data_IF_830683398060
#
_entry.id   IF_830683398060
#
_cell.length_a   1.000
_cell.length_b   1.000
_cell.length_c   1.000
_cell.angle_alpha   90.00
_cell.angle_beta   90.00
_cell.angle_gamma   90.00
#
_symmetry.space_group_name_H-M   'P 1'
#
loop_
_entity.id
_entity.type
_entity.pdbx_description
1 polymer ?
#
# COMPACT_ATOMS: atom_id res chain seq x y z
N UNK A 1 -3.81 -42.78 -38.64
CA UNK A 1 -4.57 -44.03 -37.43
C UNK A 1 -5.69 -43.37 -36.61
N UNK A 2 -7.06 -43.50 -37.37
CA UNK A 2 -8.29 -44.02 -37.19
C UNK A 2 -8.15 -43.99 -35.13
N UNK A 3 -8.84 -43.21 -34.80
CA UNK A 3 -10.61 -43.53 -34.95
C UNK A 3 -11.18 -44.21 -33.13
N UNK A 4 -12.64 -44.23 -32.99
CA UNK A 4 -13.41 -44.01 -31.94
C UNK A 4 -13.28 -43.68 -30.58
N UNK A 5 -14.64 -42.96 -30.39
CA UNK A 5 -15.71 -42.39 -30.92
C UNK A 5 -16.91 -43.28 -30.57
N UNK A 6 -17.48 -43.09 -29.73
CA UNK A 6 -19.44 -43.43 -29.41
C UNK A 6 -19.36 -42.87 -28.21
N UNK A 7 -21.08 -43.10 -27.51
CA UNK A 7 -21.94 -42.11 -28.12
C UNK A 7 -23.18 -42.19 -26.61
N UNK A 8 -23.74 -41.17 -26.25
CA UNK A 8 -25.24 -41.46 -25.86
C UNK A 8 -25.64 -39.61 -25.57
N UNK A 9 -26.69 -39.45 -26.28
CA UNK A 9 -27.54 -37.99 -25.67
C UNK A 9 -28.91 -38.17 -24.91
N UNK A 10 -29.02 -37.48 -24.48
CA UNK A 10 -30.60 -37.12 -24.33
C UNK A 10 -31.03 -35.41 -24.47
N UNK A 11 -32.39 -34.84 -24.75
CA UNK A 11 -32.54 -33.77 -25.25
C UNK A 11 -33.22 -32.82 -24.23
N UNK A 12 -33.48 -31.23 -24.81
CA UNK A 12 -34.03 -30.00 -24.32
C UNK A 12 -33.84 -28.91 -24.41
N UNK A 13 -35.23 -28.41 -25.37
CA UNK A 13 -34.94 -27.10 -25.89
C UNK A 13 -34.71 -26.16 -25.84
N UNK A 14 -34.30 -25.61 -27.54
CA UNK A 14 -33.98 -24.70 -27.57
C UNK A 14 -35.43 -23.27 -27.32
N UNK A 15 -34.20 -22.04 -26.92
CA UNK A 15 -35.12 -20.96 -27.33
C UNK A 15 -34.35 -19.38 -27.68
N UNK A 16 -34.26 -19.29 -28.85
CA UNK A 16 -33.25 -18.43 -29.63
C UNK A 16 -34.28 -17.10 -29.21
N UNK A 17 -33.21 -16.24 -28.22
CA UNK A 17 -32.93 -14.97 -28.13
C UNK A 17 -32.52 -14.10 -29.38
N UNK A 18 -33.34 -13.57 -30.14
CA UNK A 18 -31.93 -12.47 -31.37
C UNK A 18 -32.08 -11.46 -30.45
N UNK A 19 -31.04 -11.16 -29.69
CA UNK A 19 -30.15 -9.87 -29.45
C UNK A 19 -30.29 -8.73 -30.85
N UNK A 20 -30.82 -8.05 -30.63
CA UNK A 20 -30.63 -6.75 -31.98
C UNK A 20 -29.48 -6.36 -31.81
N UNK A 21 -29.39 -6.12 -33.49
CA UNK A 21 -27.54 -5.82 -33.19
C UNK A 21 -27.15 -4.12 -32.76
N UNK A 22 -28.34 -3.44 -32.20
CA UNK A 22 -28.03 -2.01 -31.40
C UNK A 22 -26.74 -1.96 -30.16
N UNK A 23 -27.56 -2.98 -29.59
CA UNK A 23 -26.79 -3.22 -28.47
C UNK A 23 -25.52 -2.86 -28.37
N UNK A 24 -25.01 -4.09 -29.57
CA UNK A 24 -23.49 -4.43 -30.01
C UNK A 24 -22.89 -3.16 -30.17
N UNK A 25 -23.56 -1.55 -30.65
CA UNK A 25 -23.19 -0.71 -31.22
C UNK A 25 -22.65 0.35 -29.94
N UNK A 26 -23.71 0.13 -29.09
CA UNK A 26 -23.26 1.23 -28.18
C UNK A 26 -22.57 0.36 -27.20
N UNK A 27 -22.37 -0.77 -26.77
CA UNK A 27 -21.71 -1.51 -25.71
C UNK A 27 -19.35 -1.08 -26.30
N UNK A 28 -19.68 -0.92 -27.99
CA UNK A 28 -18.56 -0.79 -28.46
C UNK A 28 -17.77 0.13 -28.65
N UNK A 29 -18.93 1.71 -28.40
CA UNK A 29 -18.76 2.77 -28.48
C UNK A 29 -18.22 3.43 -27.12
N UNK A 30 -19.00 2.85 -26.21
CA UNK A 30 -19.09 2.84 -24.45
C UNK A 30 -17.13 2.61 -23.84
N UNK A 31 -16.57 1.41 -24.74
CA UNK A 31 -15.22 1.06 -24.70
C UNK A 31 -14.53 1.73 -25.61
N UNK A 32 -14.52 2.47 -26.61
CA UNK A 32 -14.09 3.51 -27.32
C UNK A 32 -13.54 4.56 -26.48
N UNK A 33 -14.80 5.38 -25.78
CA UNK A 33 -15.05 6.61 -25.29
C UNK A 33 -13.90 6.32 -23.63
N UNK A 34 -14.32 5.24 -23.18
CA UNK A 34 -13.22 4.76 -22.32
C UNK A 34 -11.68 5.17 -22.17
N UNK A 35 -11.22 4.13 -23.60
CA UNK A 35 -9.90 4.26 -23.67
C UNK A 35 -9.69 5.68 -24.18
N UNK A 36 -10.42 6.82 -24.68
CA UNK A 36 -10.03 8.06 -25.43
C UNK A 36 -9.88 8.72 -24.05
N UNK A 37 -10.68 8.66 -23.09
CA UNK A 37 -10.44 9.04 -21.55
C UNK A 37 -9.54 9.15 -20.89
N UNK A 38 -9.17 7.55 -20.76
CA UNK A 38 -7.53 7.15 -20.58
C UNK A 38 -6.54 7.54 -21.03
N UNK A 39 -6.69 7.28 -22.60
CA UNK A 39 -5.43 7.94 -22.33
C UNK A 39 -5.11 9.56 -23.32
N UNK A 40 -6.58 10.37 -22.89
CA UNK A 40 -6.42 11.64 -22.65
C UNK A 40 -5.67 11.93 -21.39
N UNK A 41 -6.28 11.48 -20.01
CA UNK A 41 -5.38 11.17 -18.66
C UNK A 41 -4.11 11.16 -18.72
N UNK A 42 -3.46 10.23 -19.76
CA UNK A 42 -2.01 10.05 -19.65
C UNK A 42 -1.35 10.86 -20.51
N UNK A 43 -1.89 11.32 -21.41
CA UNK A 43 -1.55 12.68 -21.86
C UNK A 43 -1.60 13.96 -20.78
N UNK A 44 -2.64 14.06 -20.10
CA UNK A 44 -2.28 15.27 -19.43
C UNK A 44 -1.30 15.15 -18.19
N UNK A 45 -0.95 13.78 -17.52
CA UNK A 45 -0.20 13.52 -16.64
C UNK A 45 1.18 13.60 -17.51
N UNK A 46 1.64 13.02 -18.43
CA UNK A 46 2.61 13.18 -19.64
C UNK A 46 3.02 14.85 -19.48
N UNK A 47 1.87 15.93 -19.73
CA UNK A 47 1.95 17.12 -20.19
C UNK A 47 2.04 17.65 -19.04
N UNK A 48 1.57 17.45 -17.80
CA UNK A 48 1.64 18.25 -16.53
C UNK A 48 3.56 17.92 -16.21
N UNK A 49 4.27 16.88 -16.44
CA UNK A 49 5.11 16.64 -15.99
C UNK A 49 6.38 17.51 -16.89
N UNK A 50 6.13 17.37 -17.78
CA UNK A 50 6.85 18.09 -18.63
C UNK A 50 7.02 19.77 -18.36
N UNK A 51 5.86 20.20 -17.93
CA UNK A 51 5.86 21.58 -17.54
C UNK A 51 6.64 21.95 -15.90
N UNK A 52 6.02 21.13 -14.65
CA UNK A 52 7.01 21.24 -13.78
C UNK A 52 8.30 20.75 -13.80
N UNK A 53 9.07 20.44 -14.99
CA UNK A 53 10.76 19.94 -14.42
C UNK A 53 11.39 21.35 -15.37
N UNK A 54 10.78 22.55 -15.20
CA UNK A 54 10.99 23.73 -15.66
C UNK A 54 11.26 24.75 -14.65
N UNK A 55 11.13 25.04 -13.55
CA UNK A 55 10.49 25.56 -12.92
C UNK A 55 11.35 25.02 -11.41
N UNK A 56 11.89 23.96 -11.10
CA UNK A 56 12.70 23.69 -10.11
C UNK A 56 13.60 23.27 -9.81
N UNK A 57 14.69 24.14 -10.51
CA UNK A 57 16.13 23.81 -10.26
C UNK A 57 16.69 25.35 -10.30
N UNK A 58 16.82 25.69 -9.42
CA UNK A 58 17.39 26.79 -8.60
C UNK A 58 17.10 27.27 -7.26
N UNK A 59 17.51 26.02 -5.87
CA UNK A 59 17.64 26.56 -4.65
C UNK A 59 17.52 25.30 -3.74
N UNK A 60 18.68 24.33 -3.37
CA UNK A 60 19.23 23.39 -2.37
C UNK A 60 20.31 23.91 -1.81
N UNK A 61 21.41 24.48 -1.99
CA UNK A 61 22.53 24.44 -1.25
C UNK A 61 22.89 24.89 -0.23
N UNK A 62 23.38 24.27 1.06
CA UNK A 62 23.89 24.68 2.06
C UNK A 62 22.65 24.69 3.62
N UNK A 63 22.66 23.40 4.14
CA UNK A 63 23.16 23.03 5.41
C UNK A 63 23.31 21.40 5.86
N UNK A 64 24.12 20.90 6.10
CA UNK A 64 25.13 21.54 6.89
C UNK A 64 24.93 21.71 8.57
N UNK A 65 25.11 20.38 8.94
CA UNK A 65 25.61 20.19 10.30
C UNK A 65 25.92 19.05 11.29
N UNK A 66 25.37 17.70 11.03
CA UNK A 66 25.44 16.68 11.33
C UNK A 66 26.39 15.78 10.60
N UNK A 67 26.75 15.70 9.62
CA UNK A 67 27.67 15.04 8.67
C UNK A 67 29.21 14.90 9.29
N UNK A 68 29.64 16.31 10.14
CA UNK A 68 31.12 16.56 10.74
C UNK A 68 31.43 15.70 11.73
N UNK A 69 31.18 14.22 12.14
CA UNK A 69 31.68 13.52 13.08
C UNK A 69 31.90 12.37 12.48
N UNK A 70 31.24 11.85 11.16
CA UNK A 70 31.75 10.27 10.78
C UNK A 70 33.16 10.14 10.22
N UNK A 71 34.06 11.37 10.41
CA UNK A 71 35.85 11.55 9.64
C UNK A 71 36.70 11.14 10.67
N UNK A 72 36.14 11.52 11.52
CA UNK A 72 37.53 11.29 12.94
C UNK A 72 38.18 10.07 13.12
N UNK A 73 39.05 9.88 11.92
CA UNK A 73 40.53 9.43 12.47
C UNK A 73 40.12 7.88 12.50
N UNK A 74 39.58 6.50 12.58
CA UNK A 74 40.79 5.44 11.85
C UNK A 74 39.70 4.38 10.92
N UNK A 75 41.01 4.28 9.94
CA UNK A 75 40.66 3.75 9.14
C UNK A 75 41.01 2.28 9.22
N UNK A 76 39.30 1.29 9.75
CA UNK A 76 39.20 -0.07 10.11
C UNK A 76 40.42 -0.90 9.70
N UNK A 77 40.74 -1.87 10.87
CA UNK A 77 42.34 -2.27 10.31
C UNK A 77 42.12 -3.69 10.36
N UNK A 78 40.72 -3.31 9.28
CA UNK A 78 40.21 -5.22 8.56
C UNK A 78 40.81 -5.36 6.97
N UNK A 79 41.68 -4.44 6.91
CA UNK A 79 41.86 -4.04 4.67
C UNK A 79 43.35 -5.19 4.56
N UNK A 80 43.71 -6.00 5.41
CA UNK A 80 44.57 -6.62 5.50
C UNK A 80 44.49 -8.31 6.21
N UNK A 81 44.18 -8.52 7.33
CA UNK A 81 44.41 -8.96 8.15
C UNK A 81 42.98 -10.45 7.93
N UNK A 82 43.41 -11.64 7.29
CA UNK A 82 43.02 -12.74 7.47
C UNK A 82 40.90 -12.67 6.92
N UNK A 83 41.06 -13.40 5.73
CA UNK A 83 39.80 -13.68 5.09
C UNK A 83 38.67 -14.51 6.30
N UNK A 84 37.44 -14.12 7.00
CA UNK A 84 37.12 -14.45 7.99
C UNK A 84 37.07 -15.88 8.09
N UNK A 85 37.38 -16.36 9.45
CA UNK A 85 37.58 -17.76 9.10
C UNK A 85 35.56 -18.13 8.94
N UNK A 86 35.67 -19.01 8.21
CA UNK A 86 34.69 -20.05 8.36
C UNK A 86 33.38 -20.38 9.18
N UNK A 87 32.13 -20.32 9.72
CA UNK A 87 31.61 -20.65 11.08
C UNK A 87 31.76 -22.03 11.16
N UNK A 88 31.78 -22.62 12.77
CA UNK A 88 31.89 -23.73 13.21
C UNK A 88 30.81 -24.62 13.02
N UNK A 89 30.80 -25.47 13.24
CA UNK A 89 29.86 -26.73 13.35
C UNK A 89 28.12 -26.10 13.78
N UNK A 90 28.96 -25.89 15.40
CA UNK A 90 27.98 -25.28 16.18
C UNK A 90 27.10 -23.79 16.07
N UNK A 91 28.20 -23.02 14.87
CA UNK A 91 27.36 -21.95 14.72
C UNK A 91 26.37 -22.77 13.55
N UNK A 92 26.88 -23.35 12.35
CA UNK A 92 25.64 -23.67 11.47
C UNK A 92 24.81 -24.57 12.37
N UNK A 93 24.89 -25.25 13.41
CA UNK A 93 24.03 -26.25 14.28
C UNK A 93 22.45 -24.85 14.15
N UNK A 94 23.38 -24.12 15.06
CA UNK A 94 22.53 -22.62 15.68
C UNK A 94 21.51 -22.25 14.43
N UNK A 95 22.12 -22.14 13.64
CA UNK A 95 21.51 -21.27 12.33
C UNK A 95 20.33 -22.68 11.65
N UNK A 96 20.93 -23.39 11.88
CA UNK A 96 19.85 -24.01 10.98
C UNK A 96 18.35 -24.76 12.31
N UNK A 97 18.88 -24.80 13.45
CA UNK A 97 17.92 -25.00 14.60
C UNK A 97 16.84 -23.46 14.40
N UNK A 98 17.51 -22.64 14.44
CA UNK A 98 16.65 -21.10 14.38
C UNK A 98 15.62 -21.35 12.88
N UNK A 99 15.83 -21.75 11.43
CA UNK A 99 15.65 -21.02 10.66
C UNK A 99 14.37 -22.64 10.51
N UNK A 100 14.68 -23.59 11.59
CA UNK A 100 13.46 -24.79 11.64
C UNK A 100 12.65 -24.40 12.42
N UNK A 101 12.82 -23.34 13.49
CA UNK A 101 11.81 -22.78 14.09
C UNK A 101 10.83 -22.06 13.54
N UNK A 102 11.43 -20.91 12.15
CA UNK A 102 10.32 -20.43 11.52
C UNK A 102 9.74 -21.05 10.58
N UNK A 103 10.59 -21.79 9.60
CA UNK A 103 10.10 -21.94 8.65
C UNK A 103 9.47 -23.66 8.78
N UNK A 104 10.02 -24.69 9.78
CA UNK A 104 8.91 -25.95 10.19
C UNK A 104 8.46 -25.98 11.31
N UNK A 105 8.75 -25.06 12.48
CA UNK A 105 7.38 -25.16 13.54
C UNK A 105 6.81 -24.14 13.87
N UNK A 106 6.76 -22.89 12.56
CA UNK A 106 6.23 -21.54 12.22
C UNK A 106 5.90 -21.41 14.12
N UNK A 107 7.22 -21.19 14.78
CA UNK A 107 7.13 -20.29 16.06
C UNK A 107 8.19 -19.33 16.20
N UNK A 108 7.60 -18.03 15.51
CA UNK A 108 8.95 -16.58 15.93
C UNK A 108 9.30 -16.25 16.81
N UNK A 109 8.60 -16.81 18.00
CA UNK A 109 9.05 -16.48 19.59
C UNK A 109 10.77 -17.10 19.84
N UNK A 110 10.66 -18.27 19.57
CA UNK A 110 11.55 -19.47 19.40
C UNK A 110 12.63 -18.80 18.61
N UNK A 111 12.57 -18.52 17.16
CA UNK A 111 13.25 -18.21 16.18
C UNK A 111 14.03 -17.13 16.61
N UNK A 112 13.19 -15.81 16.93
CA UNK A 112 13.72 -14.86 17.65
C UNK A 112 15.01 -14.70 18.76
N UNK A 113 14.91 -16.07 19.62
CA UNK A 113 15.81 -16.61 20.65
C UNK A 113 17.34 -17.03 20.24
N UNK A 114 16.98 -17.53 19.30
CA UNK A 114 17.91 -18.84 18.36
C UNK A 114 18.41 -17.88 17.13
N UNK A 115 17.69 -16.74 16.41
CA UNK A 115 18.61 -15.61 15.85
C UNK A 115 19.63 -14.91 16.53
N UNK A 116 18.97 -14.25 17.64
CA UNK A 116 19.88 -13.50 18.58
C UNK A 116 20.93 -14.26 19.25
N UNK A 117 21.16 -15.60 19.13
CA UNK A 117 22.29 -16.47 19.62
C UNK A 117 23.36 -16.33 18.61
N UNK A 118 22.71 -16.84 17.30
CA UNK A 118 23.42 -16.36 15.96
C UNK A 118 23.82 -15.73 15.35
N UNK A 119 23.34 -14.19 15.72
CA UNK A 119 23.89 -13.40 15.52
C UNK A 119 24.85 -13.04 16.20
N UNK A 120 24.79 -13.28 17.49
CA UNK A 120 26.13 -13.02 18.70
C UNK A 120 27.51 -14.22 18.03
N UNK A 121 26.99 -15.22 17.46
CA UNK A 121 28.70 -15.57 17.63
C UNK A 121 28.39 -15.45 15.61
N UNK A 122 27.86 -15.09 15.12
CA UNK A 122 28.26 -14.20 13.91
C UNK A 122 29.19 -13.06 13.49
N UNK A 123 29.33 -12.48 14.50
CA UNK A 123 29.64 -11.08 14.55
C UNK A 123 31.05 -10.81 14.21
N UNK A 124 31.69 -12.05 13.74
CA UNK A 124 33.13 -11.80 12.81
C UNK A 124 33.25 -12.49 11.71
N UNK A 125 31.67 -12.65 11.30
CA UNK A 125 31.35 -12.55 10.02
C UNK A 125 31.19 -11.18 9.05
N UNK A 126 31.26 -12.10 7.52
CA UNK A 126 31.08 -10.92 6.79
C UNK A 126 29.49 -9.69 6.83
N UNK A 127 29.72 -8.35 6.43
CA UNK A 127 28.67 -7.44 7.00
C UNK A 127 26.66 -8.39 6.23
N UNK A 128 26.83 -9.10 5.30
CA UNK A 128 26.32 -9.38 4.27
C UNK A 128 25.54 -10.80 5.32
N UNK A 129 26.26 -11.39 5.43
CA UNK A 129 25.75 -12.67 5.63
C UNK A 129 25.36 -11.95 7.46
N UNK A 130 25.46 -10.88 8.48
CA UNK A 130 25.33 -10.23 9.47
C UNK A 130 23.31 -9.82 9.48
N UNK A 131 23.93 -8.98 8.27
CA UNK A 131 22.34 -8.17 7.43
C UNK A 131 21.30 -9.15 7.38
N UNK A 132 21.35 -10.42 6.69
CA UNK A 132 20.37 -11.62 6.42
C UNK A 132 20.32 -11.90 8.22
N UNK A 133 20.90 -12.60 8.30
CA UNK A 133 20.19 -12.95 9.67
C UNK A 133 19.62 -11.93 10.45
N UNK A 134 19.65 -10.18 10.26
CA UNK A 134 19.09 -9.77 11.13
C UNK A 134 17.71 -9.00 10.74
N UNK A 135 18.01 -9.14 9.21
CA UNK A 135 16.56 -9.32 8.24
C UNK A 135 15.45 -10.29 8.71
N UNK A 136 15.91 -11.73 9.27
CA UNK A 136 14.76 -12.88 9.40
C UNK A 136 14.34 -12.98 10.73
N UNK A 137 15.33 -11.82 11.59
CA UNK A 137 14.87 -11.70 13.20
C UNK A 137 13.40 -10.28 12.70
N UNK A 138 13.87 -9.55 12.02
CA UNK A 138 13.28 -8.70 11.71
C UNK A 138 11.58 -8.52 11.29
N UNK A 139 11.49 -10.13 10.33
CA UNK A 139 10.84 -10.62 9.75
C UNK A 139 9.87 -11.59 10.66
N UNK A 140 10.83 -12.05 11.24
CA UNK A 140 10.22 -12.89 12.82
C UNK A 140 9.34 -11.61 13.55
N UNK A 141 9.82 -10.31 13.92
CA UNK A 141 9.45 -9.48 14.63
C UNK A 141 7.93 -8.86 14.15
N UNK A 142 7.89 -8.90 12.51
CA UNK A 142 6.86 -8.43 12.41
C UNK A 142 5.21 -9.67 12.52
N UNK A 143 5.79 -10.85 12.46
CA UNK A 143 4.97 -12.07 12.81
C UNK A 143 4.34 -11.89 13.40
N UNK A 144 5.00 -11.24 14.87
CA UNK A 144 5.13 -11.49 16.56
C UNK A 144 4.18 -10.20 16.80
N UNK A 145 4.17 -8.80 15.41
CA UNK A 145 3.18 -7.58 15.69
C UNK A 145 4.10 -6.55 16.27
N UNK A 146 5.86 -7.30 16.55
CA UNK A 146 6.51 -5.98 17.24
C UNK A 146 6.96 -5.34 16.38
N UNK A 147 6.19 -4.01 15.61
CA UNK A 147 7.18 -3.16 14.69
C UNK A 147 8.14 -2.84 15.26
N UNK A 148 8.02 -2.20 16.22
CA UNK A 148 8.93 -1.44 16.95
C UNK A 148 10.95 -2.07 16.77
N UNK A 149 10.76 -3.53 17.53
CA UNK A 149 11.76 -4.33 17.19
C UNK A 149 11.87 -4.68 15.73
N UNK A 150 11.21 -4.91 14.50
CA UNK A 150 11.35 -4.90 13.77
C UNK A 150 12.23 -3.85 12.85
N UNK A 151 11.13 -2.60 12.99
CA UNK A 151 12.18 -1.24 12.84
C UNK A 151 13.67 -1.23 12.79
N UNK A 152 13.79 -1.76 14.28
CA UNK A 152 15.28 -1.87 14.66
C UNK A 152 15.91 -2.59 13.94
N UNK A 153 15.75 -3.69 13.60
CA UNK A 153 16.46 -4.42 13.38
C UNK A 153 16.61 -4.07 11.62
N UNK A 154 15.23 -3.99 10.96
CA UNK A 154 14.97 -3.56 9.26
C UNK A 154 16.51 -2.24 9.30
N UNK A 155 16.79 -1.47 10.48
CA UNK A 155 17.81 -0.32 10.69
C UNK A 155 18.67 -0.69 10.19
N UNK A 156 19.15 -1.56 11.49
CA UNK A 156 21.20 -2.45 11.30
C UNK A 156 21.06 -3.16 10.15
N UNK A 157 19.96 -3.88 9.25
CA UNK A 157 20.09 -4.43 7.77
C UNK A 157 20.30 -3.55 7.17
N UNK A 158 19.46 -2.68 6.83
CA UNK A 158 19.71 -1.54 5.99
C UNK A 158 21.11 -0.61 5.94
N UNK A 159 21.84 -0.23 7.08
CA UNK A 159 23.34 0.23 7.80
C UNK A 159 24.14 -1.05 7.29
N UNK A 160 24.14 -1.88 7.30
CA UNK A 160 25.33 -3.31 6.97
C UNK A 160 24.70 -3.14 5.04
N UNK A 161 23.83 -3.39 4.83
CA UNK A 161 23.81 -3.96 2.88
C UNK A 161 24.10 -2.32 2.50
N UNK A 162 23.85 -1.21 3.12
CA UNK A 162 24.64 0.03 2.43
C UNK A 162 25.80 0.34 3.31
N UNK A 163 26.41 -0.45 3.52
CA UNK A 163 27.71 -0.02 3.87
C UNK A 163 29.00 -0.86 3.30
N UNK A 164 29.85 -0.97 3.90
CA UNK A 164 31.28 -1.40 3.01
C UNK A 164 31.28 -2.92 3.22
N UNK A 165 31.14 -3.97 1.95
CA UNK A 165 30.88 -4.97 1.82
C UNK A 165 29.32 -5.32 1.14
N UNK A 166 28.87 -4.43 1.66
CA UNK A 166 27.04 -4.81 1.35
C UNK A 166 26.54 -4.68 -0.10
N UNK A 167 28.16 -4.56 -0.93
CA UNK A 167 28.12 -4.47 -2.72
C UNK A 167 28.02 -6.10 -2.83
N UNK A 168 28.42 -7.15 -2.07
CA UNK A 168 28.92 -8.19 -2.06
C UNK A 168 27.69 -8.97 -2.03
N UNK A 169 26.16 -8.35 -1.04
CA UNK A 169 25.13 -9.13 -0.89
C UNK A 169 24.45 -9.57 -2.13
N UNK A 170 23.34 -10.45 -2.16
CA UNK A 170 22.63 -10.46 -2.97
C UNK A 170 21.75 -8.90 -3.09
N UNK A 171 21.53 -8.57 -4.73
CA UNK A 171 21.21 -7.79 -4.95
C UNK A 171 19.63 -7.58 -4.70
N UNK A 172 18.88 -8.57 -4.39
CA UNK A 172 17.51 -8.51 -3.64
C UNK A 172 17.37 -7.95 -2.07
N UNK A 173 18.22 -8.32 -1.27
CA UNK A 173 18.67 -8.15 0.34
C UNK A 173 18.54 -6.93 0.28
N UNK A 174 18.66 -5.57 -0.06
CA UNK A 174 18.82 -4.20 0.51
C UNK A 174 16.93 -3.70 -0.06
N UNK A 175 16.28 -3.75 -1.13
CA UNK A 175 15.44 -3.73 -1.33
C UNK A 175 13.79 -3.90 -0.54
N UNK A 176 14.48 -5.60 -0.39
CA UNK A 176 13.56 -6.53 0.81
C UNK A 176 13.42 -5.57 2.04
N UNK A 177 15.08 -5.42 2.50
CA UNK A 177 15.31 -4.52 4.06
C UNK A 177 14.72 -3.22 4.20
N UNK A 178 14.19 -2.77 2.84
CA UNK A 178 14.26 -1.42 2.52
C UNK A 178 12.94 -2.00 2.98
N UNK A 179 12.04 -2.06 2.03
CA UNK A 179 10.40 -2.97 2.21
C UNK A 179 9.96 -3.06 3.34
N UNK A 180 10.65 -3.64 4.19
CA UNK A 180 10.45 -4.15 5.65
C UNK A 180 10.52 -3.01 6.91
N UNK A 181 11.53 -2.13 6.53
CA UNK A 181 11.52 -1.02 7.17
C UNK A 181 10.33 0.31 7.18
N UNK A 182 10.27 0.22 5.89
CA UNK A 182 8.80 1.25 5.35
C UNK A 182 7.61 0.52 6.08
N UNK A 183 7.72 -0.72 6.31
CA UNK A 183 6.11 -1.49 7.01
C UNK A 183 5.86 -1.11 8.44
N UNK A 184 7.62 -1.53 9.05
CA UNK A 184 7.84 -1.64 10.01
C UNK A 184 7.12 0.21 10.41
N UNK A 185 7.91 1.03 9.96
CA UNK A 185 7.25 2.00 10.27
C UNK A 185 6.18 2.84 9.84
N UNK A 186 5.40 1.96 8.79
CA UNK A 186 4.03 2.72 8.97
C UNK A 186 3.15 2.01 9.52
N UNK A 187 3.53 0.50 10.47
CA UNK A 187 2.26 -0.11 11.02
C UNK A 187 2.69 0.47 12.67
N UNK A 188 4.03 1.20 13.08
CA UNK A 188 4.45 2.16 14.17
C UNK A 188 3.01 3.46 13.83
N UNK A 189 2.91 4.08 12.67
CA UNK A 189 2.28 5.02 12.38
C UNK A 189 0.54 5.27 12.86
N UNK A 190 0.73 3.99 13.16
CA UNK A 190 -1.13 3.66 13.38
C UNK A 190 -1.48 3.34 14.88
N UNK A 191 -0.21 3.25 15.50
CA UNK A 191 -0.54 2.87 17.23
C UNK A 191 0.43 4.35 17.91
N UNK A 192 1.34 5.03 17.16
CA UNK A 192 1.86 6.11 17.45
C UNK A 192 1.97 7.22 16.85
N UNK A 193 2.13 8.52 16.74
CA UNK A 193 3.02 9.31 15.44
C UNK A 193 4.51 9.42 15.70
N UNK A 194 5.33 8.89 14.11
CA UNK A 194 6.55 9.50 13.61
C UNK A 194 6.89 10.56 13.97
N UNK A 195 8.01 10.69 13.83
CA UNK A 195 9.15 11.45 13.77
C UNK A 195 8.93 12.20 12.54
N UNK A 196 8.85 13.47 12.13
CA UNK A 196 9.18 13.73 10.45
C UNK A 196 10.11 13.13 9.84
N UNK A 197 10.98 13.23 10.64
CA UNK A 197 12.44 12.13 10.21
C UNK A 197 12.05 10.82 10.06
N UNK A 198 11.59 10.07 10.48
CA UNK A 198 10.74 8.48 10.49
C UNK A 198 9.86 8.47 9.03
N UNK A 199 8.80 9.57 8.87
CA UNK A 199 8.04 9.70 7.75
C UNK A 199 8.40 10.15 6.94
N UNK A 200 9.82 10.68 6.49
CA UNK A 200 10.40 11.05 5.47
C UNK A 200 11.37 9.72 4.92
N UNK A 201 11.92 8.70 6.18
CA UNK A 201 12.39 7.64 6.11
C UNK A 201 11.22 6.49 5.11
N UNK A 202 10.42 6.56 5.57
CA UNK A 202 9.20 5.50 5.11
C UNK A 202 9.14 5.96 4.01
N UNK A 203 8.69 6.89 3.28
CA UNK A 203 8.58 7.51 1.82
C UNK A 203 9.72 7.08 1.35
N UNK A 204 11.36 6.78 1.46
CA UNK A 204 12.26 7.00 0.28
C UNK A 204 12.44 5.57 0.97
N UNK A 205 12.47 4.81 1.64
CA UNK A 205 12.75 3.62 1.61
C UNK A 205 11.71 2.51 0.40
N UNK A 206 10.29 3.13 0.68
CA UNK A 206 9.31 2.66 -0.43
C UNK A 206 9.93 3.19 -1.90
N UNK A 207 10.42 4.40 -2.10
CA UNK A 207 10.86 4.66 -3.57
C UNK A 207 12.08 4.13 -3.98
N UNK A 208 13.07 4.21 -3.00
CA UNK A 208 14.57 3.19 -2.93
C UNK A 208 14.70 1.58 -3.53
N UNK A 209 13.15 1.04 -2.59
CA UNK A 209 12.82 -0.04 -2.29
C UNK A 209 12.27 -0.76 -3.93
N UNK A 210 11.39 0.31 -4.21
CA UNK A 210 10.57 -0.15 -6.14
C UNK A 210 11.68 0.06 -7.00
N UNK A 211 12.51 1.45 -6.92
CA UNK A 211 13.53 1.44 -8.07
C UNK A 211 14.37 0.31 -7.80
N UNK A 212 15.36 -0.27 -6.72
CA UNK A 212 16.27 -1.21 -6.71
C UNK A 212 15.54 -2.83 -7.10
N UNK A 213 14.41 -2.56 -7.57
CA UNK A 213 13.26 -4.11 -7.16
C UNK A 213 12.96 -3.62 -9.18
N UNK A 214 13.38 -2.80 -9.67
CA UNK A 214 13.39 -2.57 -11.39
C UNK A 214 13.79 -4.34 -12.25
N UNK A 215 13.86 -4.56 -13.16
CA UNK A 215 14.40 -5.68 -14.01
C UNK A 215 15.22 -5.67 -14.54
N UNK A 216 15.25 -4.51 -15.13
CA UNK A 216 15.87 -3.96 -16.32
C UNK A 216 16.70 -2.27 -15.52
N UNK A 217 18.05 -2.21 -15.99
CA UNK A 217 19.19 -1.09 -15.68
C UNK A 217 18.52 -0.50 -16.70
N UNK A 218 17.10 0.67 -16.45
CA UNK A 218 16.44 2.03 -17.18
C UNK A 218 17.48 2.85 -16.96
N UNK A 219 17.54 4.11 -17.23
CA UNK A 219 18.60 4.89 -18.16
C UNK A 219 17.56 5.72 -16.69
N UNK A 220 16.54 6.04 -16.57
CA UNK A 220 15.99 7.01 -15.47
C UNK A 220 15.49 6.52 -14.24
N UNK A 221 15.70 7.03 -12.88
CA UNK A 221 15.13 6.70 -11.77
C UNK A 221 13.59 6.72 -11.79
N UNK A 222 12.65 7.12 -12.48
CA UNK A 222 11.37 7.29 -12.94
C UNK A 222 10.99 5.93 -13.71
N UNK A 223 11.99 5.29 -14.44
CA UNK A 223 11.10 4.67 -15.41
C UNK A 223 11.55 3.45 -14.62
N UNK A 224 13.01 3.19 -13.57
CA UNK A 224 12.76 1.88 -12.39
C UNK A 224 11.99 1.80 -11.53
N UNK A 225 11.67 2.78 -10.95
CA UNK A 225 10.29 3.19 -10.08
C UNK A 225 9.27 2.81 -11.10
N UNK A 226 8.41 2.75 -12.00
CA UNK A 226 7.72 2.50 -12.82
C UNK A 226 7.27 0.82 -12.99
N UNK A 227 8.91 0.72 -13.22
CA UNK A 227 9.18 -0.61 -13.40
C UNK A 227 8.91 -1.73 -12.14
N UNK A 228 9.34 -1.26 -11.00
CA UNK A 228 9.39 -1.97 -10.05
C UNK A 228 7.94 -1.61 -9.07
N UNK A 229 6.83 -0.46 -9.40
CA UNK A 229 5.32 -0.77 -9.09
C UNK A 229 4.50 -1.58 -9.97
N UNK A 230 5.36 -1.99 -11.43
CA UNK A 230 4.45 -2.91 -11.60
C UNK A 230 4.67 -4.57 -11.61
N UNK A 231 6.06 -4.74 -10.92
CA UNK A 231 5.71 -6.15 -9.91
C UNK A 231 5.40 -5.96 -8.44
N UNK A 232 5.29 -4.92 -8.03
CA UNK A 232 4.92 -4.82 -6.62
C UNK A 232 3.40 -3.70 -6.56
N UNK A 233 2.21 -3.84 -7.14
CA UNK A 233 1.79 -2.58 -6.67
C UNK A 233 1.16 -2.59 -5.17
N UNK A 234 1.24 -3.22 -4.68
CA UNK A 234 0.98 -3.27 -3.26
C UNK A 234 1.95 -2.50 -2.67
N UNK A 235 3.40 -2.56 -2.80
CA UNK A 235 4.37 -1.36 -2.75
C UNK A 235 4.26 -0.06 -3.16
N UNK A 236 3.35 -0.07 -4.04
CA UNK A 236 3.78 1.13 -5.02
C UNK A 236 2.27 1.84 -4.44
N UNK A 237 1.02 1.33 -3.68
CA UNK A 237 0.19 2.06 -3.00
C UNK A 237 0.47 2.21 -1.77
N UNK A 238 1.14 1.73 -1.33
CA UNK A 238 2.18 1.71 0.12
C UNK A 238 3.09 2.80 0.47
N UNK A 239 3.61 3.16 -0.59
CA UNK A 239 4.12 4.18 -0.94
C UNK A 239 3.30 5.70 -1.20
N UNK A 240 2.37 5.79 -2.04
CA UNK A 240 1.47 7.28 -2.17
C UNK A 240 0.73 6.94 -0.75
N UNK A 241 0.69 6.08 0.27
CA UNK A 241 0.26 6.59 1.21
C UNK A 241 1.32 6.93 2.29
N UNK A 242 2.46 7.00 2.44
CA UNK A 242 3.92 7.09 2.96
C UNK A 242 4.03 8.69 2.03
N UNK A 243 4.22 9.06 0.95
CA UNK A 243 3.92 10.55 0.26
C UNK A 243 2.79 11.17 1.05
N UNK A 244 1.48 10.80 1.20
CA UNK A 244 0.77 11.23 2.01
C UNK A 244 0.79 11.71 3.80
N UNK A 245 1.70 10.71 4.14
CA UNK A 245 1.85 10.69 5.60
C UNK A 245 2.78 12.06 5.28
N UNK A 246 4.04 12.31 4.85
CA UNK A 246 4.93 13.13 4.40
C UNK A 246 4.74 14.35 3.91
N UNK A 247 3.19 14.53 3.33
CA UNK A 247 2.91 16.24 3.29
C UNK A 247 2.78 16.28 1.64
N UNK A 248 3.38 15.31 0.44
CA UNK A 248 3.73 15.68 -0.33
C UNK A 248 2.09 15.06 -1.32
N UNK A 249 0.74 15.73 -1.10
CA UNK A 249 -0.51 14.89 -1.69
C UNK A 249 -0.37 15.25 -3.05
N UNK A 250 0.30 15.81 -3.96
CA UNK A 250 0.34 16.24 -5.40
C UNK A 250 1.89 14.33 -5.83
N UNK A 251 2.32 14.08 -4.99
CA UNK A 251 3.00 12.40 -5.18
C UNK A 251 2.48 11.53 -4.81
N UNK A 252 1.71 11.58 -3.61
CA UNK A 252 0.99 11.06 -3.71
C UNK A 252 -0.41 10.42 -4.09
N UNK A 253 -0.79 11.25 -4.86
CA UNK A 253 -2.07 11.57 -6.06
C UNK A 253 -1.49 10.47 -7.38
N UNK A 254 0.19 10.48 -7.72
CA UNK A 254 0.87 10.74 -9.18
C UNK A 254 1.08 8.67 -8.54
N UNK A 255 1.81 8.52 -7.62
CA UNK A 255 1.96 7.21 -6.82
C UNK A 255 0.85 6.39 -6.43
N UNK A 256 -0.21 6.97 -6.27
CA UNK A 256 -1.59 6.25 -6.19
C UNK A 256 -2.21 5.38 -7.51
N UNK A 257 -2.12 6.63 -8.63
CA UNK A 257 -2.23 6.67 -10.05
C UNK A 257 -1.52 5.48 -10.59
N UNK A 258 -0.26 5.63 -10.61
CA UNK A 258 0.64 4.53 -11.12
C UNK A 258 0.03 2.85 -10.01
N UNK A 259 -0.27 3.11 -8.87
CA UNK A 259 -0.58 1.86 -7.78
C UNK A 259 -2.03 1.30 -8.80
N UNK A 260 -2.59 2.28 -9.06
CA UNK A 260 -4.25 1.63 -10.03
C UNK A 260 -4.04 1.20 -11.31
N UNK A 261 -3.04 1.49 -11.95
CA UNK A 261 -2.71 1.35 -13.58
C UNK A 261 -1.92 -0.52 -13.37
N UNK A 262 -0.98 -0.32 -12.77
CA UNK A 262 -0.47 -1.99 -12.45
C UNK A 262 -1.16 -2.54 -11.57
N UNK A 263 -2.05 -2.27 -10.99
CA UNK A 263 -3.53 -3.69 -9.78
C UNK A 263 -3.73 -3.61 -11.82
N UNK A 264 -4.50 -2.59 -12.21
CA UNK A 264 -5.84 -2.77 -13.43
C UNK A 264 -4.88 -3.66 -14.55
N UNK A 265 -3.35 -4.11 -14.62
CA UNK A 265 -3.01 -4.48 -15.57
C UNK A 265 -3.11 -6.25 -15.18
N UNK A 266 -2.64 -6.70 -13.54
CA UNK A 266 -2.89 -7.68 -13.19
C UNK A 266 -4.52 -7.90 -12.98
N UNK A 267 -4.70 -7.16 -13.09
CA UNK A 267 -6.68 -7.59 -13.42
C UNK A 267 -7.62 -7.57 -12.10
N UNK A 268 -6.96 -7.15 -11.39
CA UNK A 268 -7.20 -6.72 -9.40
C UNK A 268 -7.73 -4.87 -10.01
N UNK A 269 -9.30 -4.94 -10.29
CA UNK A 269 -10.24 -4.08 -10.83
C UNK A 269 -10.30 -3.41 -9.27
N UNK A 270 -10.70 -4.28 -7.89
CA UNK A 270 -11.08 -3.90 -7.01
C UNK A 270 -9.79 -2.75 -6.37
N UNK A 271 -8.40 -3.43 -6.31
CA UNK A 271 -7.73 -2.24 -5.80
C UNK A 271 -7.00 -1.25 -6.62
N UNK A 272 -7.33 -1.67 -8.09
CA UNK A 272 -7.39 -0.68 -9.06
C UNK A 272 -8.31 0.64 -8.99
N UNK A 273 -9.12 0.58 -8.33
CA UNK A 273 -10.32 0.96 -7.83
C UNK A 273 -10.20 1.96 -6.42
N UNK A 274 -10.29 1.53 -5.65
CA UNK A 274 -9.31 1.74 -4.15
C UNK A 274 -7.94 2.76 -4.64
N UNK A 275 -6.99 1.86 -5.30
CA UNK A 275 -5.73 3.26 -5.60
C UNK A 275 -6.40 4.59 -6.45
N UNK A 276 -7.48 4.50 -7.13
CA UNK A 276 -7.72 5.83 -7.52
C UNK A 276 -8.78 6.48 -6.49
N UNK A 277 -9.70 5.95 -6.03
CA UNK A 277 -10.44 6.77 -5.20
C UNK A 277 -9.15 7.49 -3.87
N UNK A 278 -7.90 6.96 -3.76
CA UNK A 278 -6.93 7.46 -2.82
C UNK A 278 -6.35 8.76 -3.32
N UNK A 279 -6.12 8.18 -5.15
CA UNK A 279 -5.23 9.34 -5.68
C UNK A 279 -6.78 10.43 -5.46
N UNK A 280 -7.67 10.25 -5.76
CA UNK A 280 -9.09 11.69 -5.92
C UNK A 280 -8.77 12.50 -3.92
N UNK A 281 -8.49 11.31 -3.48
CA UNK A 281 -8.52 12.11 -1.71
C UNK A 281 -7.48 12.96 -1.29
N UNK A 282 -5.91 12.50 -2.11
CA UNK A 282 -5.19 13.00 -2.42
C UNK A 282 -4.93 14.40 -3.08
N UNK A 283 -5.53 14.70 -3.88
CA UNK A 283 -5.86 15.84 -5.13
C UNK A 283 -6.42 16.55 -4.18
N UNK A 284 -7.77 16.30 -3.62
CA UNK A 284 -8.80 17.20 -2.63
C UNK A 284 -7.70 18.10 -1.68
N UNK A 285 -7.06 17.75 -0.94
CA UNK A 285 -6.20 18.12 0.03
C UNK A 285 -5.01 18.85 -0.73
N UNK A 286 -4.96 19.05 -2.26
CA UNK A 286 -4.19 20.54 -2.44
C UNK A 286 -5.03 21.34 -3.21
N UNK A 287 -4.44 22.24 -3.93
CA UNK A 287 -5.23 23.27 -4.53
C UNK A 287 -5.74 23.34 -5.44
N UNK A 288 -5.93 21.88 -6.59
CA UNK A 288 -6.08 21.19 -7.69
C UNK A 288 -7.40 20.76 -7.53
N UNK A 289 -8.61 21.70 -7.40
CA UNK A 289 -9.83 21.18 -6.79
C UNK A 289 -10.33 20.31 -7.85
N UNK A 290 -10.58 21.28 -9.26
CA UNK A 290 -10.91 20.67 -10.66
C UNK A 290 -10.42 19.07 -11.04
N UNK A 291 -9.55 18.84 -10.75
CA UNK A 291 -8.72 17.42 -11.28
C UNK A 291 -8.92 16.85 -10.48
N UNK A 292 -9.25 16.95 -8.72
CA UNK A 292 -9.50 16.24 -7.96
C UNK A 292 -10.78 15.69 -7.85
N UNK A 293 -11.82 16.81 -8.48
CA UNK A 293 -13.52 16.51 -8.59
C UNK A 293 -13.10 15.63 -9.81
N UNK A 294 -12.15 16.04 -10.62
CA UNK A 294 -12.57 14.63 -12.02
C UNK A 294 -12.47 13.47 -11.84
N UNK A 295 -10.73 13.50 -10.80
CA UNK A 295 -10.54 11.71 -10.96
C UNK A 295 -11.19 11.36 -9.38
N UNK A 296 -12.08 11.99 -8.93
CA UNK A 296 -13.14 11.75 -7.45
C UNK A 296 -14.64 11.09 -8.41
N UNK A 297 -15.11 11.98 -8.80
CA UNK A 297 -16.02 11.79 -9.94
C UNK A 297 -16.30 10.42 -10.49
N UNK A 298 -15.00 10.00 -11.74
CA UNK A 298 -14.58 8.83 -12.37
C UNK A 298 -14.38 7.43 -11.94
N UNK A 299 -13.59 7.95 -10.52
CA UNK A 299 -13.07 6.77 -9.69
C UNK A 299 -14.36 5.94 -8.97
N UNK A 300 -15.25 6.91 -8.06
CA UNK A 300 -16.64 6.64 -7.88
C UNK A 300 -17.57 5.90 -8.85
N UNK A 301 -17.50 6.20 -10.12
CA UNK A 301 -18.30 5.62 -11.01
C UNK A 301 -17.71 4.17 -11.23
N UNK A 302 -16.55 4.09 -11.11
CA UNK A 302 -15.88 2.77 -11.62
C UNK A 302 -16.33 1.79 -10.54
N UNK A 303 -16.91 2.13 -9.28
CA UNK A 303 -16.64 1.05 -8.26
C UNK A 303 -17.86 -0.18 -8.42
N UNK A 304 -18.96 0.87 -9.27
CA UNK A 304 -20.19 -0.03 -9.58
C UNK A 304 -19.78 -1.03 -11.05
N UNK A 305 -18.42 -1.20 -11.48
CA UNK A 305 -17.42 -1.65 -12.29
C UNK A 305 -16.84 -3.59 -11.16
N UNK A 306 -16.63 -2.94 -10.87
CA UNK A 306 -16.04 -3.94 -9.68
C UNK A 306 -16.93 -5.45 -9.46
N UNK A 307 -16.37 -6.45 -9.69
CA UNK A 307 -16.99 -7.43 -9.32
C UNK A 307 -16.51 -8.68 -8.49
N UNK A 308 -16.58 -9.36 -7.75
CA UNK A 308 -15.95 -10.19 -7.00
C UNK A 308 -16.70 -11.35 -6.34
N UNK A 309 -15.97 -12.37 -6.10
CA UNK A 309 -16.31 -13.50 -4.83
C UNK A 309 -16.17 -13.00 -3.50
N UNK A 310 -14.76 -12.28 -3.44
CA UNK A 310 -14.22 -11.75 -1.91
C UNK A 310 -15.26 -10.85 -1.94
N UNK A 311 -15.76 -11.15 -0.64
CA UNK A 311 -16.92 -9.92 -0.04
C UNK A 311 -16.62 -9.25 0.96
N UNK A 312 -15.09 -9.25 1.60
CA UNK A 312 -14.55 -8.30 1.98
C UNK A 312 -13.92 -7.46 1.09
N UNK A 313 -13.25 -7.76 0.17
CA UNK A 313 -12.59 -6.67 -0.81
C UNK A 313 -13.80 -5.63 -1.68
N UNK A 314 -14.99 -6.70 -1.75
CA UNK A 314 -15.89 -5.72 -2.04
C UNK A 314 -16.55 -4.23 -0.63
N UNK A 315 -16.52 -5.00 0.47
CA UNK A 315 -16.76 -4.14 1.21
C UNK A 315 -15.82 -3.12 1.34
N UNK A 316 -14.24 -3.14 1.41
CA UNK A 316 -13.50 -2.15 1.41
C UNK A 316 -13.65 -1.29 0.17
N UNK A 317 -13.97 -1.64 -1.43
CA UNK A 317 -14.22 -0.99 -2.58
C UNK A 317 -15.62 0.29 -1.76
N UNK A 318 -16.84 -0.21 -1.01
CA UNK A 318 -17.71 0.46 -1.07
C UNK A 318 -17.35 1.40 0.15
N UNK A 319 -16.40 0.87 1.74
CA UNK A 319 -16.35 1.83 2.29
C UNK A 319 -15.22 3.05 1.91
N UNK A 320 -14.61 3.04 0.58
CA UNK A 320 -13.44 3.62 0.03
C UNK A 320 -14.42 4.38 -0.79
N UNK A 321 -15.55 3.90 -1.62
CA UNK A 321 -16.21 5.19 -2.33
C UNK A 321 -16.64 5.93 -1.33
N UNK A 322 -17.53 5.42 0.03
CA UNK A 322 -17.92 6.53 1.06
C UNK A 322 -17.19 7.36 1.51
N UNK A 323 -16.20 7.25 2.00
CA UNK A 323 -14.75 8.09 2.43
C UNK A 323 -14.23 9.33 1.06
N UNK A 324 -13.98 8.82 -0.29
CA UNK A 324 -14.02 9.34 -1.15
C UNK A 324 -15.03 10.29 -2.01
N UNK A 325 -16.55 9.84 -1.67
CA UNK A 325 -17.22 10.36 -1.79
C UNK A 325 -18.15 12.04 -0.45
N UNK A 326 -17.36 11.68 0.34
CA UNK A 326 -17.42 12.32 1.60
C UNK A 326 -16.05 13.61 1.73
N UNK A 327 -14.84 12.66 0.69
CA UNK A 327 -13.78 14.40 0.28
C UNK A 327 -14.17 15.16 -0.60
N UNK A 328 -15.20 14.12 -1.50
CA UNK A 328 -15.66 15.39 -2.93
C UNK A 328 -16.46 16.41 -2.25
N UNK A 329 -17.73 15.96 -1.51
CA UNK A 329 -18.91 16.86 -0.38
C UNK A 329 -17.75 17.99 -0.14
N UNK A 330 -16.56 17.74 0.82
CA UNK A 330 -15.72 18.62 1.38
C UNK A 330 -15.38 19.49 0.47
N UNK A 331 -14.69 19.03 -0.32
CA UNK A 331 -14.39 20.15 -1.78
C UNK A 331 -15.02 21.11 -2.62
N UNK A 332 -16.67 20.19 -2.84
CA UNK A 332 -18.00 20.78 -3.41
C UNK A 332 -18.34 22.05 -2.22
N UNK A 333 -18.25 21.72 -1.13
CA UNK A 333 -18.76 22.64 0.02
C UNK A 333 -17.91 23.95 -0.11
N UNK A 334 -16.22 23.35 0.21
CA UNK A 334 -15.34 24.69 -0.14
C UNK A 334 -15.51 25.79 -1.32
N UNK A 335 -15.71 25.02 -2.48
CA UNK A 335 -15.61 26.15 -3.29
C UNK A 335 -16.82 27.22 -3.29
N UNK A 336 -16.21 28.24 -3.34
CA UNK A 336 -17.34 29.53 -2.89
C UNK A 336 -18.46 29.57 -3.95
N UNK A 337 -18.45 28.82 -5.08
CA UNK A 337 -20.08 29.15 -6.30
C UNK A 337 -21.01 27.69 -6.18
N UNK A 338 -21.80 27.71 -5.97
CA UNK A 338 -23.29 27.47 -6.56
C UNK A 338 -23.09 25.37 -6.39
N UNK A 339 -21.79 25.08 -5.66
CA UNK A 339 -21.67 23.65 -5.75
C UNK A 339 -22.81 22.94 -4.04
N UNK A 340 -22.88 23.70 -3.48
CA UNK A 340 -23.64 23.26 -2.13
C UNK A 340 -24.71 22.14 -2.59
N UNK A 341 -25.32 21.98 -3.18
CA UNK A 341 -26.59 20.54 -3.78
C UNK A 341 -25.46 19.57 -3.98
N UNK A 342 -25.07 20.01 -4.62
CA UNK A 342 -24.00 18.63 -5.52
C UNK A 342 -23.27 17.79 -4.06
N UNK A 343 -22.58 19.15 -3.02
CA UNK A 343 -21.82 18.41 -1.94
C UNK A 343 -22.80 17.59 -0.95
N UNK A 344 -23.93 18.31 -0.77
CA UNK A 344 -25.25 17.80 0.10
C UNK A 344 -25.23 16.17 -0.60
N UNK A 345 -25.94 15.91 -2.20
CA UNK A 345 -25.88 14.97 -2.57
C UNK A 345 -24.90 13.60 -2.50
N UNK A 346 -23.77 14.35 -2.12
CA UNK A 346 -22.76 13.09 -2.10
C UNK A 346 -22.59 12.50 -0.96
N UNK A 347 -22.56 13.82 0.23
CA UNK A 347 -22.56 13.55 1.27
C UNK A 347 -23.82 12.29 1.58
N UNK A 348 -25.19 13.26 1.09
CA UNK A 348 -26.12 12.13 1.34
C UNK A 348 -26.04 11.06 0.86
N UNK A 349 -25.68 10.82 -0.18
CA UNK A 349 -25.45 9.36 -0.85
C UNK A 349 -24.29 8.41 0.17
N UNK A 350 -23.31 9.23 0.53
CA UNK A 350 -21.91 8.93 0.88
C UNK A 350 -22.63 7.67 2.57
N UNK A 351 -23.30 8.67 3.14
CA UNK A 351 -24.23 8.60 4.28
C UNK A 351 -25.02 6.97 3.93
N UNK A 352 -26.02 7.08 3.26
CA UNK A 352 -26.88 5.69 2.44
C UNK A 352 -25.87 4.33 2.28
N UNK A 353 -24.75 4.63 1.52
CA UNK A 353 -23.88 3.62 1.14
C UNK A 353 -23.00 2.97 2.46
N UNK A 354 -22.88 3.90 3.10
CA UNK A 354 -22.01 3.37 4.79
C UNK A 354 -22.88 2.88 5.64
N UNK A 355 -24.17 3.35 5.74
CA UNK A 355 -24.84 2.91 6.54
C UNK A 355 -25.33 1.35 5.94
N UNK A 356 -25.64 1.02 4.49
CA UNK A 356 -25.70 -0.24 3.87
C UNK A 356 -24.99 -1.21 4.06
N UNK A 357 -23.46 -0.45 4.09
CA UNK A 357 -22.01 -1.49 4.44
C UNK A 357 -22.45 -1.60 5.80
N UNK A 358 -22.71 -1.15 6.96
CA UNK A 358 -22.44 -1.77 8.19
C UNK A 358 -23.56 -2.60 8.78
N UNK A 359 -24.92 -1.93 7.96
CA UNK A 359 -26.11 -3.31 8.48
C UNK A 359 -25.65 -4.57 8.05
N UNK A 360 -25.14 -4.76 6.12
CA UNK A 360 -25.06 -5.32 6.13
C UNK A 360 -23.69 -6.44 6.63
N UNK A 361 -22.53 -6.08 7.29
CA UNK A 361 -21.79 -6.37 8.33
C UNK A 361 -22.08 -6.75 9.38
N UNK A 362 -23.17 -6.55 9.96
CA UNK A 362 -23.60 -6.79 11.59
C UNK A 362 -24.79 -7.74 11.12
N UNK A 363 -25.27 -8.02 9.51
CA UNK A 363 -25.94 -9.12 9.45
C UNK A 363 -24.60 -10.06 9.19
N UNK A 364 -24.07 -10.67 8.69
CA UNK A 364 -22.60 -11.17 8.14
C UNK A 364 -22.11 -11.92 9.54
N UNK A 365 -22.00 -11.01 10.59
CA UNK A 365 -21.17 -11.21 11.93
C UNK A 365 -22.21 -12.37 13.24
N UNK A 366 -23.55 -11.26 13.34
CA UNK A 366 -24.92 -12.57 13.68
C UNK A 366 -25.16 -13.60 12.92
N UNK A 367 -24.95 -13.70 11.75
CA UNK A 367 -25.61 -15.02 11.21
C UNK A 367 -24.11 -16.30 11.12
N UNK A 368 -22.46 -15.40 11.14
CA UNK A 368 -21.68 -15.89 11.73
C UNK A 368 -21.84 -16.84 12.77
N UNK A 369 -22.22 -15.65 13.85
CA UNK A 369 -21.89 -16.06 15.53
C UNK A 369 -23.46 -17.54 15.91
N UNK A 370 -24.34 -16.81 15.43
CA UNK A 370 -25.64 -17.92 15.19
C UNK A 370 -24.85 -19.39 14.87
N UNK A 371 -24.37 -19.23 13.86
CA UNK A 371 -23.93 -20.38 13.17
C UNK A 371 -23.11 -21.29 14.26
N UNK A 372 -21.80 -20.43 14.84
CA UNK A 372 -20.54 -20.99 15.55
C UNK A 372 -21.57 -21.51 16.77
N UNK A 373 -22.50 -20.71 17.31
CA UNK A 373 -23.07 -21.05 18.69
C UNK A 373 -23.77 -22.75 18.30
N UNK A 374 -24.51 -22.57 16.71
CA UNK A 374 -25.20 -23.95 16.96
C UNK A 374 -24.43 -25.05 16.56
N UNK A 375 -23.02 -24.69 16.03
CA UNK A 375 -22.01 -25.84 16.15
C UNK A 375 -21.51 -26.25 17.02
N UNK A 376 -21.61 -25.39 18.24
CA UNK A 376 -20.67 -25.59 19.96
C UNK A 376 -19.47 -24.91 19.85
N UNK A 377 -19.33 -24.42 18.73
CA UNK A 377 -17.77 -23.15 18.48
C UNK A 377 -17.53 -22.29 19.27
N UNK A 378 -16.73 -22.23 19.99
CA UNK A 378 -16.22 -20.56 20.38
C UNK A 378 -15.97 -19.83 20.01
N UNK A 379 -16.27 -18.51 20.74
CA UNK A 379 -16.43 -16.97 20.12
C UNK A 379 -14.85 -17.17 18.71
N UNK A 380 -15.75 -16.01 17.67
CA UNK A 380 -14.34 -16.13 17.05
C UNK A 380 -13.11 -15.43 17.25
N UNK A 381 -11.89 -16.00 17.39
CA UNK A 381 -10.27 -14.90 17.79
C UNK A 381 -10.42 -13.91 16.73
N UNK A 382 -10.92 -12.39 17.09
CA UNK A 382 -10.18 -11.65 15.81
C UNK A 382 -8.18 -11.30 16.60
N UNK A 383 -8.09 -12.11 15.51
CA UNK A 383 -6.67 -11.73 15.07
C UNK A 383 -6.13 -10.45 14.69
N UNK A 384 -4.94 -9.72 16.01
CA UNK A 384 -4.72 -8.88 15.09
C UNK A 384 -3.42 -8.73 14.09
N UNK A 385 -3.36 -7.91 12.97
CA UNK A 385 -2.58 -8.08 12.17
C UNK A 385 -1.72 -6.58 11.83
N UNK A 386 -0.64 -6.55 11.75
CA UNK A 386 0.39 -5.54 12.01
C UNK A 386 -0.47 -4.93 10.25
N UNK A 387 -0.99 -3.21 9.77
CA UNK A 387 -1.66 -2.45 9.09
C UNK A 387 -0.92 -1.66 8.26
N UNK A 388 -0.47 -2.22 7.30
CA UNK A 388 0.45 -1.70 5.91
C UNK A 388 0.04 -1.71 4.89
N UNK A 389 -1.10 -2.80 4.68
CA UNK A 389 -1.85 -2.64 3.16
C UNK A 389 -2.44 -2.41 2.96
N UNK A 390 -2.68 -2.06 1.29
CA UNK A 390 -4.00 -1.88 1.04
C UNK A 390 -5.49 -2.76 1.49
N UNK A 391 -5.51 -3.57 1.56
CA UNK A 391 -6.15 -4.77 2.25
C UNK A 391 -6.33 -4.40 3.88
N UNK A 392 -5.29 -3.72 4.58
CA UNK A 392 -5.60 -3.33 5.97
C UNK A 392 -6.32 -1.80 6.37
N UNK A 393 -7.02 -1.62 5.07
CA UNK A 393 -7.58 0.01 4.93
C UNK A 393 -9.05 -0.11 5.49
N UNK A 394 -9.70 0.60 5.65
CA UNK A 394 -10.70 0.87 6.84
C UNK A 394 -12.14 0.15 5.97
N UNK A 395 -12.56 -0.75 6.58
CA UNK A 395 -13.84 -1.66 5.71
C UNK A 395 -15.17 -1.43 6.49
N UNK A 396 -15.97 -2.46 7.10
CA UNK A 396 -17.17 -1.98 6.80
C UNK A 396 -17.45 -1.80 8.51
N UNK A 397 -16.66 -1.34 9.70
CA UNK A 397 -16.36 -0.07 10.38
C UNK A 397 -16.24 1.59 10.20
N UNK A 398 -16.27 1.92 8.91
CA UNK A 398 -16.92 2.96 8.25
C UNK A 398 -17.92 3.42 8.32
N UNK A 399 -18.45 4.41 8.87
CA UNK A 399 -19.83 4.50 9.20
C UNK A 399 -20.10 6.80 8.76
N UNK A 400 -21.05 7.40 8.14
CA UNK A 400 -21.05 8.35 7.91
C UNK A 400 -20.85 9.35 9.69
N UNK A 401 -21.49 8.86 10.39
CA UNK A 401 -21.55 9.46 11.73
C UNK A 401 -20.00 9.43 12.10
N UNK A 402 -18.66 8.38 11.91
CA UNK A 402 -17.08 8.44 12.13
C UNK A 402 -16.68 9.25 11.41
N UNK A 403 -16.80 10.10 10.20
CA UNK A 403 -16.41 11.27 9.84
C UNK A 403 -16.90 12.71 10.44
N UNK A 404 -17.61 12.63 11.83
CA UNK A 404 -17.66 13.64 12.61
C UNK A 404 -16.78 13.57 13.64
N UNK A 405 -15.65 12.54 13.84
CA UNK A 405 -15.03 12.38 14.93
C UNK A 405 -13.62 12.46 14.34
N UNK A 406 -12.69 13.64 14.70
CA UNK A 406 -11.67 14.09 13.95
C UNK A 406 -10.37 13.00 13.86
N UNK A 407 -10.47 12.18 15.31
CA UNK A 407 -9.27 11.22 15.46
C UNK A 407 -9.80 10.43 14.68
N UNK A 408 -10.95 9.72 14.01
CA UNK A 408 -10.92 8.64 12.70
C UNK A 408 -10.46 9.20 11.95
N UNK A 409 -10.79 10.49 11.27
CA UNK A 409 -10.02 11.05 9.97
C UNK A 409 -8.80 11.74 10.28
N UNK A 410 -8.24 11.98 11.08
CA UNK A 410 -6.67 12.35 11.03
C UNK A 410 -5.74 10.86 11.66
N UNK A 411 -6.26 10.09 12.41
CA UNK A 411 -5.63 8.59 12.99
C UNK A 411 -5.64 7.36 12.12
N UNK A 412 -6.65 7.27 11.61
CA UNK A 412 -7.80 6.34 10.94
C UNK A 412 -7.37 5.91 9.68
N UNK A 413 -7.99 7.05 8.84
CA UNK A 413 -8.23 7.81 7.95
C UNK A 413 -6.26 8.07 7.18
N UNK A 414 -5.98 9.08 8.00
CA UNK A 414 -4.32 9.75 7.67
C UNK A 414 -4.62 10.74 6.75
N UNK A 415 -6.27 11.68 6.86
CA UNK A 415 -6.53 12.69 6.05
C UNK A 415 -5.61 13.31 6.08
N UNK A 416 -4.52 14.13 5.21
CA UNK A 416 -4.31 15.33 4.79
C UNK A 416 -5.14 17.19 5.75
N UNK A 417 -4.01 17.78 6.67
CA UNK A 417 -4.62 18.83 7.47
C UNK A 417 -5.63 19.69 6.75
N UNK A 418 -5.48 20.21 4.98
CA UNK A 418 -6.23 21.02 4.47
C UNK A 418 -6.98 20.49 4.15
N UNK A 419 -7.83 18.94 4.22
CA UNK A 419 -9.05 18.34 3.75
C UNK A 419 -9.66 18.60 4.94
N UNK A 420 -8.93 18.13 5.98
CA UNK A 420 -9.85 17.89 7.42
C UNK A 420 -10.42 19.41 8.08
N UNK A 421 -9.58 20.00 6.76
CA UNK A 421 -10.68 21.76 7.36
C UNK A 421 -11.36 21.73 6.61
N UNK A 422 -11.67 21.52 5.13
CA UNK A 422 -12.44 21.39 4.26
C UNK A 422 -13.95 20.72 4.76
N UNK A 423 -13.72 18.79 5.77
CA UNK A 423 -14.42 18.55 6.34
C UNK A 423 -15.17 18.86 7.62
N UNK A 424 -14.55 19.52 7.96
CA UNK A 424 -15.34 20.91 9.47
C UNK A 424 -15.88 21.67 9.06
N UNK A 425 -15.66 22.53 8.29
CA UNK A 425 -16.87 23.18 7.28
C UNK A 425 -18.17 22.88 6.93
N UNK A 426 -17.82 21.41 6.64
CA UNK A 426 -18.78 20.27 5.70
C UNK A 426 -20.10 19.95 7.24
N UNK A 427 -19.10 19.63 8.05
CA UNK A 427 -19.82 19.13 9.50
C UNK A 427 -20.42 20.25 10.48
N UNK A 428 -20.24 21.68 10.10
CA UNK A 428 -20.75 22.58 10.98
C UNK A 428 -22.16 22.88 10.81
N UNK A 429 -22.68 22.08 9.54
CA UNK A 429 -23.95 22.37 9.10
C UNK A 429 -24.95 22.02 9.88
N UNK A 430 -26.01 22.63 10.42
CA UNK A 430 -27.04 22.17 11.34
C UNK A 430 -28.84 22.74 10.74
#
# INVERSE_FOLDING_TARGET
MRIVLSILTLAGSANAFSVAPQVSAEIQNLSAANNHQLSSLERSISNANSNVNHQIIENTSSASLTQGIREFLVPPAYAADAKPKPPTESEIKLLRDALSAIYGERNPEKAVELLTKAISAWERQAPDEKAALTRVRADCYMEMLDADAALADYTITVDYLSGPGGDLADPSELPAARLGRARALRSISKVRSLSESQVKMEAQDYQVSLRLSARDDWDTDEENEQDGASRNPYAAWEWGMAQRGAGDYKKAAETHTLAALNFKDIGDKARAVISMLDAGIDLAATDDIDEAKKVLESAIKSTTTVEGRDVELLQRVIAKEGEARIALASVLWDSNAGQKGDAEAQLGEACARLDQLRADADAREQAAEKARIKSGAGPAIKFSKLQFTIDDAVGPECSCSRFKNEKFVSETLGWPKPLQAKLAKLNNLK
#
